data_IF_525407575840
#
_entry.id   IF_525407575840
#
_cell.length_a   1.000
_cell.length_b   1.000
_cell.length_c   1.000
_cell.angle_alpha   90.00
_cell.angle_beta   90.00
_cell.angle_gamma   90.00
#
_symmetry.space_group_name_H-M   'P 1'
#
loop_
_entity.id
_entity.type
_entity.pdbx_description
1 polymer ?
#
# COMPACT_ATOMS: atom_id res chain seq x y z
N UNK A 1 22.13 47.30 23.40
CA UNK A 1 21.10 45.76 23.59
C UNK A 1 20.84 45.18 22.07
N UNK A 2 21.22 44.50 21.41
CA UNK A 2 20.71 43.99 20.14
C UNK A 2 19.86 42.65 20.43
N UNK A 3 18.21 42.62 20.31
CA UNK A 3 17.49 41.76 20.16
C UNK A 3 16.29 42.16 19.29
N UNK A 4 16.25 41.75 18.10
CA UNK A 4 16.08 40.23 17.68
C UNK A 4 15.84 40.03 16.30
N UNK A 5 16.77 39.23 15.73
CA UNK A 5 16.76 38.46 13.92
C UNK A 5 15.37 37.65 14.07
N UNK A 6 14.39 38.42 13.09
CA UNK A 6 13.50 37.26 12.16
C UNK A 6 13.97 36.23 12.20
N UNK A 7 13.83 35.40 12.27
CA UNK A 7 14.43 33.83 11.25
C UNK A 7 13.16 33.20 10.76
N UNK A 8 12.39 33.93 9.63
CA UNK A 8 11.52 33.27 8.35
C UNK A 8 11.69 32.40 8.12
N UNK A 9 11.56 30.89 8.81
CA UNK A 9 12.31 29.71 8.04
C UNK A 9 10.95 29.01 7.22
N UNK A 10 11.11 29.20 6.02
CA UNK A 10 10.55 29.16 4.95
C UNK A 10 10.11 27.33 5.00
N UNK A 11 9.63 26.67 5.42
CA UNK A 11 8.97 25.20 5.43
C UNK A 11 9.04 25.38 3.84
N UNK A 12 9.53 24.27 3.14
CA UNK A 12 9.98 23.52 1.85
C UNK A 12 8.70 22.93 1.86
N UNK A 13 7.37 22.85 1.56
CA UNK A 13 5.92 22.22 1.59
C UNK A 13 6.35 21.52 0.10
N UNK A 14 7.38 19.89 0.21
CA UNK A 14 7.25 19.56 -0.59
C UNK A 14 5.80 18.67 -0.43
N UNK A 15 4.46 19.03 -1.32
CA UNK A 15 3.54 18.31 -0.99
C UNK A 15 3.62 17.04 -1.72
N UNK A 16 3.33 15.66 -0.37
CA UNK A 16 2.93 14.60 -0.56
C UNK A 16 1.31 14.68 -1.13
N UNK A 17 1.81 13.81 -2.29
CA UNK A 17 0.29 13.80 -3.16
C UNK A 17 -0.26 11.92 -2.13
N UNK A 18 -0.97 12.06 -1.74
CA UNK A 18 -1.68 11.14 -1.13
C UNK A 18 -2.86 10.09 -1.70
N UNK A 19 -3.26 10.39 -2.76
CA UNK A 19 -3.88 9.88 -3.48
C UNK A 19 -3.11 9.24 -4.60
N UNK A 20 -2.07 9.66 -5.29
CA UNK A 20 -0.85 9.09 -5.80
C UNK A 20 -0.21 8.28 -5.51
N UNK A 21 -0.03 8.19 -4.15
CA UNK A 21 0.72 7.33 -3.39
C UNK A 21 -0.14 6.17 -3.27
N UNK A 22 -1.12 6.10 -2.64
CA UNK A 22 -2.44 5.43 -2.48
C UNK A 22 -2.03 4.36 -3.59
N UNK A 23 -2.88 4.90 -4.49
CA UNK A 23 -2.84 4.54 -6.17
C UNK A 23 -1.24 3.31 -6.71
N UNK A 24 -0.51 3.83 -6.04
CA UNK A 24 0.43 3.06 -6.47
C UNK A 24 1.33 1.81 -5.51
N UNK A 25 0.48 1.67 -4.70
CA UNK A 25 0.45 0.78 -3.58
C UNK A 25 -0.38 -0.06 -3.97
N UNK A 26 -1.47 0.29 -4.23
CA UNK A 26 -3.07 -0.60 -4.54
C UNK A 26 -2.30 -1.02 -5.75
N UNK A 27 -1.87 -0.61 -6.69
CA UNK A 27 -1.63 -1.44 -8.20
C UNK A 27 -0.59 -2.64 -7.82
N UNK A 28 0.70 -2.53 -7.00
CA UNK A 28 1.73 -2.94 -6.74
C UNK A 28 0.72 -4.45 -5.72
N UNK A 29 0.29 -4.22 -4.79
CA UNK A 29 -0.60 -4.95 -3.76
C UNK A 29 -1.33 -5.74 -4.97
N UNK A 30 -2.71 -5.09 -5.49
CA UNK A 30 -2.97 -6.13 -6.64
C UNK A 30 -2.28 -6.92 -7.48
N UNK A 31 -1.05 -6.39 -8.12
CA UNK A 31 -0.62 -7.80 -8.67
C UNK A 31 0.18 -8.64 -7.86
N UNK A 32 0.49 -8.26 -6.73
CA UNK A 32 1.16 -9.35 -5.68
C UNK A 32 -0.20 -10.71 -5.36
N UNK A 33 -1.33 -10.01 -5.45
CA UNK A 33 -2.54 -10.73 -4.63
C UNK A 33 -3.12 -11.65 -5.90
N UNK A 34 -2.76 -10.88 -7.21
CA UNK A 34 -3.08 -11.79 -8.44
C UNK A 34 -2.25 -12.79 -8.60
N UNK A 35 -0.64 -12.94 -8.44
CA UNK A 35 0.14 -13.72 -8.48
C UNK A 35 0.21 -14.95 -7.45
N UNK A 36 -0.32 -14.14 -6.19
CA UNK A 36 -0.14 -15.26 -5.18
C UNK A 36 -1.88 -16.01 -4.94
N UNK A 37 -3.01 -15.61 -5.38
CA UNK A 37 -4.24 -16.17 -5.71
C UNK A 37 -4.01 -17.34 -6.90
N UNK A 38 -4.96 -18.50 -6.40
CA UNK A 38 -5.28 -19.47 -7.42
C UNK A 38 -6.11 -18.36 -8.69
N UNK A 39 -5.84 -19.16 -10.03
CA UNK A 39 -6.91 -18.47 -11.02
C UNK A 39 -8.14 -19.29 -10.74
N UNK A 40 -9.37 -18.20 -11.50
CA UNK A 40 -10.39 -18.57 -11.10
C UNK A 40 -11.04 -19.51 -11.49
N UNK A 41 -9.95 -20.63 -12.64
CA UNK A 41 -10.89 -21.30 -13.63
C UNK A 41 -10.10 -22.96 -13.01
N UNK A 42 -8.84 -22.60 -11.86
CA UNK A 42 -8.50 -23.52 -10.57
C UNK A 42 -9.41 -24.90 -10.37
N UNK A 43 -9.92 -25.83 -10.23
CA UNK A 43 -10.60 -26.48 -9.09
C UNK A 43 -10.18 -26.61 -8.12
N UNK A 44 -10.76 -26.13 -7.19
CA UNK A 44 -12.33 -25.59 -7.54
C UNK A 44 -12.75 -24.46 -8.02
N UNK A 45 -12.87 -24.38 -8.63
CA UNK A 45 -13.44 -23.10 -9.71
C UNK A 45 -14.22 -22.13 -9.11
N UNK A 46 -15.68 -22.24 -8.17
CA UNK A 46 -16.44 -21.68 -7.56
C UNK A 46 -15.33 -21.14 -6.50
N UNK A 47 -14.68 -21.80 -5.72
CA UNK A 47 -14.15 -21.09 -4.56
C UNK A 47 -13.06 -19.87 -5.08
N UNK A 48 -12.12 -20.20 -5.99
CA UNK A 48 -11.52 -19.19 -6.45
C UNK A 48 -12.17 -17.67 -6.95
N UNK A 49 -12.90 -18.01 -8.07
CA UNK A 49 -13.75 -16.96 -8.09
C UNK A 49 -13.96 -16.15 -7.24
N UNK A 50 -15.06 -16.77 -6.28
CA UNK A 50 -15.63 -15.90 -5.19
C UNK A 50 -14.56 -15.37 -4.28
N UNK A 51 -13.02 -16.03 -3.84
CA UNK A 51 -12.00 -15.41 -3.23
C UNK A 51 -11.58 -13.91 -4.35
N UNK A 52 -11.41 -14.10 -5.74
CA UNK A 52 -11.19 -13.27 -6.57
C UNK A 52 -11.97 -12.23 -6.78
N UNK A 53 -13.18 -12.36 -6.79
CA UNK A 53 -14.16 -11.20 -6.50
C UNK A 53 -14.57 -10.49 -5.62
N UNK A 54 -14.44 -11.25 -4.44
CA UNK A 54 -14.13 -10.34 -2.73
C UNK A 54 -13.09 -9.24 -2.94
N UNK A 55 -11.79 -10.01 -3.08
CA UNK A 55 -10.02 -9.50 -2.56
C UNK A 55 -10.46 -8.22 -4.18
N UNK A 56 -10.64 -8.78 -5.40
CA UNK A 56 -10.64 -7.99 -6.49
C UNK A 56 -11.64 -6.93 -6.60
N UNK A 57 -12.72 -6.50 -5.85
CA UNK A 57 -14.23 -6.02 -5.90
C UNK A 57 -13.78 -4.32 -5.87
N UNK A 58 -12.42 -3.63 -5.77
CA UNK A 58 -12.11 -2.33 -5.35
C UNK A 58 -11.63 -2.10 -4.37
N UNK A 59 -10.80 -0.49 -4.22
CA UNK A 59 -10.82 -0.29 -2.94
C UNK A 59 -9.02 0.27 -2.90
N UNK A 60 -9.40 1.37 -1.89
CA UNK A 60 -7.55 2.17 -2.15
C UNK A 60 -6.44 1.19 -1.31
N UNK A 61 -6.45 0.10 -1.01
CA UNK A 61 -5.39 -0.71 -0.44
C UNK A 61 -5.36 0.02 0.43
N UNK A 62 -5.79 0.50 1.59
CA UNK A 62 -5.19 1.23 2.45
C UNK A 62 -4.50 0.39 4.00
N UNK A 63 -4.94 -0.70 4.15
CA UNK A 63 -4.01 -1.93 5.60
C UNK A 63 -2.63 -1.66 4.61
N UNK A 64 -2.95 -2.84 2.99
CA UNK A 64 -1.42 -2.78 2.62
C UNK A 64 -0.51 -1.96 2.49
N UNK A 65 -0.99 -0.26 2.27
CA UNK A 65 -0.22 0.64 1.68
C UNK A 65 0.25 1.03 3.14
N UNK A 66 -0.37 0.94 4.16
CA UNK A 66 0.42 1.59 5.76
C UNK A 66 1.57 0.32 6.21
N UNK A 67 0.99 -1.39 5.62
CA UNK A 67 1.74 -2.17 6.47
C UNK A 67 3.14 -1.69 5.70
N UNK A 68 3.23 -1.35 4.08
CA UNK A 68 4.46 -1.23 3.63
C UNK A 68 5.27 0.16 4.00
N UNK A 69 4.41 1.29 4.26
CA UNK A 69 4.58 2.51 5.07
C UNK A 69 5.43 2.16 6.20
N UNK A 70 4.67 1.55 7.46
CA UNK A 70 5.64 1.02 8.52
C UNK A 70 6.70 0.49 8.44
N UNK A 71 6.64 -0.62 7.48
CA UNK A 71 8.28 -1.49 7.30
C UNK A 71 9.23 -0.36 6.74
N UNK A 72 9.04 0.51 5.60
CA UNK A 72 9.75 1.13 4.89
C UNK A 72 10.32 2.48 6.24
N UNK A 73 9.33 2.74 7.58
CA UNK A 73 9.51 3.57 8.52
C UNK A 73 10.46 3.02 9.42
N UNK A 74 10.57 1.83 9.57
CA UNK A 74 11.25 0.94 9.92
C UNK A 74 12.99 0.52 9.74
N UNK A 75 13.29 1.08 8.29
CA UNK A 75 14.44 0.74 7.60
C UNK A 75 14.21 -0.51 6.44
N UNK A 76 12.82 -1.06 6.75
CA UNK A 76 12.95 -2.34 5.96
C UNK A 76 12.52 -2.30 3.89
N UNK A 77 12.51 -2.64 3.52
CA UNK A 77 12.67 -2.93 1.78
C UNK A 77 11.12 -2.88 2.03
N UNK A 78 10.05 -2.27 0.79
CA UNK A 78 8.47 -2.57 1.08
C UNK A 78 8.63 -4.31 0.22
N UNK A 79 9.80 -4.56 -1.20
CA UNK A 79 9.63 -5.72 -1.59
C UNK A 79 9.33 -6.89 -0.42
N UNK A 80 10.08 -6.84 0.49
CA UNK A 80 10.58 -7.62 2.09
C UNK A 80 8.65 -7.74 2.69
N UNK A 81 7.90 -6.47 2.55
CA UNK A 81 7.02 -6.50 3.06
C UNK A 81 5.73 -7.06 2.49
N UNK A 82 5.80 -7.15 1.08
CA UNK A 82 5.15 -6.63 0.35
C UNK A 82 3.77 -8.32 0.28
N UNK A 83 4.40 -9.72 0.65
CA UNK A 83 3.35 -10.67 1.29
C UNK A 83 2.82 -10.49 2.33
N UNK A 84 3.20 -9.80 3.72
CA UNK A 84 2.57 -9.37 4.83
C UNK A 84 1.13 -8.47 4.14
N UNK A 85 1.98 -7.33 3.64
CA UNK A 85 0.92 -6.58 3.26
C UNK A 85 -0.79 -7.50 2.43
N UNK A 86 -0.13 -8.21 1.52
CA UNK A 86 -1.12 -8.96 1.09
C UNK A 86 -1.89 -9.58 2.00
N UNK A 87 -0.78 -10.63 2.89
CA UNK A 87 -1.78 -11.14 3.78
C UNK A 87 -2.73 -10.14 4.87
N UNK A 88 -2.43 -9.38 5.28
CA UNK A 88 -2.95 -8.26 6.03
C UNK A 88 -4.62 -8.16 4.98
N UNK A 89 -4.60 -8.04 3.74
CA UNK A 89 -6.26 -7.76 2.82
C UNK A 89 -6.51 -8.61 2.99
N UNK A 90 -5.94 -10.20 3.34
CA UNK A 90 -6.85 -11.38 3.20
C UNK A 90 -8.02 -11.59 4.32
N UNK A 91 -7.70 -10.85 5.08
CA UNK A 91 -8.14 -11.23 6.59
C UNK A 91 -9.68 -10.05 6.68
#
# INVERSE_FOLDING_TARGET
>A
MPTTATRTGARHQNTFDLNTWLDARSTAVNKALDALLPPEKTKPATLHKAMRYSLFAGGKRMRPALTLAAAEACGGREVDALPLACAVECI
#
